data_IF_135372968563
#
_entry.id   IF_135372968563
#
_cell.length_a   1.000
_cell.length_b   1.000
_cell.length_c   1.000
_cell.angle_alpha   90.00
_cell.angle_beta   90.00
_cell.angle_gamma   90.00
#
_symmetry.space_group_name_H-M   'P 1'
#
loop_
_entity.id
_entity.type
_entity.pdbx_description
1 polymer ?
#
# COMPACT_ATOMS: atom_id res chain seq x y z
N UNK A 1 15.32 -15.57 11.13
CA UNK A 1 14.04 -15.60 11.25
C UNK A 1 13.47 -16.26 9.98
N UNK A 2 14.07 -16.18 8.88
CA UNK A 2 13.41 -17.12 7.74
C UNK A 2 13.77 -18.75 8.45
N UNK A 3 15.09 -18.86 9.00
CA UNK A 3 15.54 -20.20 9.18
C UNK A 3 15.01 -20.79 10.19
N UNK A 4 13.86 -20.45 11.20
CA UNK A 4 12.69 -20.36 11.94
C UNK A 4 11.61 -20.54 12.08
N UNK A 5 10.90 -19.92 10.65
CA UNK A 5 9.37 -20.18 9.89
C UNK A 5 9.61 -20.72 9.14
N UNK A 6 8.07 -21.38 8.38
CA UNK A 6 7.76 -21.78 7.37
C UNK A 6 6.68 -20.89 6.40
N UNK A 7 6.04 -19.50 6.92
CA UNK A 7 5.60 -18.40 6.60
C UNK A 7 6.37 -17.45 5.89
N UNK A 8 5.68 -17.29 4.80
CA UNK A 8 6.38 -16.13 3.97
C UNK A 8 7.10 -14.75 4.99
N UNK A 9 8.22 -13.93 4.93
CA UNK A 9 8.70 -12.81 5.45
C UNK A 9 8.61 -11.57 4.84
N UNK A 10 8.00 -10.69 5.43
CA UNK A 10 7.99 -9.37 5.22
C UNK A 10 9.40 -8.51 5.88
N UNK A 11 10.35 -7.73 4.81
CA UNK A 11 11.37 -7.51 5.48
C UNK A 11 10.97 -5.84 5.33
N UNK A 12 11.08 -5.17 6.03
CA UNK A 12 11.29 -3.16 5.70
C UNK A 12 12.48 -3.11 5.44
N UNK A 13 12.31 -1.58 4.34
CA UNK A 13 14.16 -1.15 3.82
C UNK A 13 13.17 0.71 3.68
N UNK A 14 14.03 1.20 4.01
CA UNK A 14 13.64 2.83 4.43
C UNK A 14 13.32 3.10 2.43
N UNK A 15 12.52 4.42 2.72
CA UNK A 15 11.83 4.69 1.41
C UNK A 15 13.45 5.70 0.92
N UNK A 16 13.13 4.83 -0.54
CA UNK A 16 13.97 5.15 -1.55
C UNK A 16 15.33 4.59 -1.63
N UNK A 17 15.44 3.80 -0.21
CA UNK A 17 16.59 2.74 -0.01
C UNK A 17 17.22 2.22 -1.00
N UNK A 18 17.69 1.89 -2.33
CA UNK A 18 17.79 0.83 -3.07
C UNK A 18 18.69 -0.20 -2.50
N UNK A 19 19.52 0.46 -2.05
CA UNK A 19 20.41 -0.35 -1.66
C UNK A 19 20.17 -1.32 -0.52
N UNK A 20 19.15 -1.07 0.38
CA UNK A 20 18.43 -1.96 1.72
C UNK A 20 17.78 -2.72 1.18
N UNK A 21 16.96 -2.41 -0.18
CA UNK A 21 16.28 -3.66 -0.98
C UNK A 21 17.21 -4.78 -1.78
N UNK A 22 18.28 -4.21 -2.59
CA UNK A 22 19.38 -5.24 -2.86
C UNK A 22 19.65 -5.98 -1.53
N UNK A 23 19.90 -5.48 -0.58
CA UNK A 23 20.48 -6.54 0.22
C UNK A 23 19.23 -7.46 0.74
N UNK A 24 18.16 -6.86 1.29
CA UNK A 24 16.96 -7.98 1.61
C UNK A 24 16.52 -9.00 0.45
N UNK A 25 16.98 -8.84 -0.89
CA UNK A 25 16.51 -9.55 -1.84
C UNK A 25 17.69 -10.42 -2.21
N UNK A 26 18.99 -10.19 -1.84
CA UNK A 26 19.99 -10.64 -1.81
C UNK A 26 19.94 -12.30 -0.74
N UNK A 27 19.36 -11.81 0.61
CA UNK A 27 18.60 -12.86 1.63
C UNK A 27 17.62 -13.49 1.46
N UNK A 28 16.86 -13.75 0.41
CA UNK A 28 15.92 -14.51 -0.03
C UNK A 28 14.82 -13.98 0.69
N UNK A 29 14.78 -12.76 1.36
CA UNK A 29 13.10 -12.16 1.79
C UNK A 29 12.19 -12.75 0.74
N UNK A 30 10.83 -13.21 1.11
CA UNK A 30 9.90 -13.23 0.41
C UNK A 30 8.99 -11.62 -0.12
N UNK A 31 9.00 -10.30 0.65
CA UNK A 31 8.47 -9.64 0.64
C UNK A 31 9.19 -8.38 0.59
N UNK A 32 8.91 -7.01 0.21
CA UNK A 32 10.05 -6.38 0.85
C UNK A 32 8.50 -4.76 1.13
N UNK A 33 8.72 -4.28 2.17
CA UNK A 33 7.91 -3.15 2.45
C UNK A 33 8.56 -1.71 2.62
N UNK A 34 8.17 -1.18 1.57
CA UNK A 34 9.19 0.37 1.64
C UNK A 34 8.06 1.30 2.68
N UNK A 35 8.98 1.10 3.25
CA UNK A 35 7.85 1.83 4.80
C UNK A 35 8.06 2.88 5.36
N UNK A 36 7.16 3.69 5.64
CA UNK A 36 7.03 5.17 6.16
C UNK A 36 7.31 5.40 7.46
N UNK A 37 7.41 3.91 7.84
CA UNK A 37 7.30 3.94 9.13
C UNK A 37 8.85 3.99 10.15
N UNK A 38 10.17 3.74 9.17
CA UNK A 38 11.26 3.91 8.94
C UNK A 38 11.78 5.56 8.73
N UNK A 39 12.67 6.37 8.96
CA UNK A 39 12.83 7.46 9.00
C UNK A 39 13.82 7.22 7.49
N UNK A 40 12.67 8.60 6.01
CA UNK A 40 13.48 8.02 4.83
C UNK A 40 15.17 8.17 4.78
N UNK A 41 15.39 7.74 3.32
CA UNK A 41 16.84 8.02 2.85
C UNK A 41 16.68 8.67 1.77
N UNK A 42 15.64 8.82 1.05
CA UNK A 42 15.18 9.64 0.16
C UNK A 42 13.96 10.43 0.40
N UNK A 43 13.99 11.67 0.50
CA UNK A 43 12.73 12.61 0.81
C UNK A 43 11.92 13.13 -1.04
N UNK A 44 12.61 12.11 -2.24
CA UNK A 44 12.55 12.91 -3.60
C UNK A 44 11.62 11.13 -3.84
N UNK A 45 12.69 10.61 -4.03
CA UNK A 45 12.54 8.70 -4.76
C UNK A 45 12.29 7.84 -4.23
N UNK A 46 11.12 7.71 -4.50
CA UNK A 46 10.83 6.04 -3.53
C UNK A 46 11.58 5.02 -4.67
N UNK A 47 12.15 3.94 -4.33
CA UNK A 47 12.69 3.37 -4.73
C UNK A 47 12.35 2.78 -6.33
N UNK A 48 12.53 2.06 -7.31
CA UNK A 48 12.48 2.08 -8.65
C UNK A 48 12.33 0.30 -8.65
N UNK A 49 11.20 -0.46 -8.31
CA UNK A 49 10.47 -1.55 -8.17
C UNK A 49 10.92 -2.84 -9.13
N UNK A 50 10.82 -1.91 -10.63
CA UNK A 50 10.78 -3.01 -11.64
C UNK A 50 11.87 -3.60 -12.06
N UNK A 51 13.08 -3.43 -11.14
CA UNK A 51 14.39 -3.80 -11.65
C UNK A 51 14.39 -4.96 -10.31
N UNK A 52 13.73 -5.34 -9.31
CA UNK A 52 13.27 -6.30 -8.22
C UNK A 52 12.36 -7.59 -8.53
N UNK A 53 13.16 -8.68 -8.19
CA UNK A 53 12.35 -9.96 -7.97
C UNK A 53 11.55 -10.43 -7.14
N UNK A 54 11.94 -9.93 -5.74
CA UNK A 54 10.89 -9.83 -4.84
C UNK A 54 9.85 -8.64 -5.03
N UNK A 55 8.65 -8.85 -4.79
CA UNK A 55 7.54 -8.11 -4.26
C UNK A 55 7.66 -7.23 -3.62
N UNK A 56 7.05 -5.69 -3.96
CA UNK A 56 7.23 -4.85 -3.07
C UNK A 56 5.55 -4.60 -2.12
N UNK A 57 5.74 -4.27 -1.07
CA UNK A 57 4.54 -3.50 -0.35
C UNK A 57 4.79 -1.63 -0.05
N UNK A 58 3.49 -1.29 -0.52
CA UNK A 58 3.95 0.66 -0.26
C UNK A 58 2.22 0.91 0.21
N UNK A 59 2.54 1.91 0.96
CA UNK A 59 1.73 2.71 1.79
C UNK A 59 0.94 3.93 1.46
N UNK A 60 -0.30 4.00 1.46
CA UNK A 60 -1.09 5.28 0.87
C UNK A 60 -2.12 5.60 1.59
N UNK A 61 -2.20 7.00 1.03
CA UNK A 61 -3.56 7.39 1.99
C UNK A 61 -4.70 7.96 1.16
N UNK A 62 -4.13 7.83 -0.39
CA UNK A 62 -5.17 8.30 -1.59
C UNK A 62 -5.15 7.24 -2.43
N UNK A 63 -5.65 7.51 -3.35
CA UNK A 63 -5.90 6.94 -4.81
C UNK A 63 -4.13 7.13 -5.69
N UNK A 64 -4.71 8.22 -5.82
CA UNK A 64 -3.21 9.09 -6.41
C UNK A 64 -1.80 8.60 -5.70
N UNK A 65 -1.21 8.19 -4.28
CA UNK A 65 -0.64 7.96 -4.00
C UNK A 65 -0.12 6.75 -4.42
N UNK A 66 -1.65 5.64 -4.00
CA UNK A 66 -1.19 4.12 -4.45
C UNK A 66 -0.72 3.79 -5.71
N UNK A 67 -1.71 4.87 -6.70
CA UNK A 67 -1.15 4.89 -8.15
C UNK A 67 0.56 4.83 -8.55
N UNK A 68 0.34 6.09 -8.12
CA UNK A 68 2.12 6.05 -8.39
C UNK A 68 3.02 4.85 -7.52
N UNK A 69 2.56 4.49 -6.46
CA UNK A 69 3.77 2.93 -6.04
C UNK A 69 3.29 2.26 -6.88
N UNK A 70 2.30 1.82 -7.23
CA UNK A 70 1.91 0.99 -8.41
C UNK A 70 2.56 0.96 -9.82
N UNK A 71 2.48 2.32 -10.06
CA UNK A 71 3.69 2.43 -11.33
C UNK A 71 5.13 2.88 -11.35
N UNK A 72 5.61 2.64 -9.91
CA UNK A 72 6.93 2.16 -9.61
C UNK A 72 7.07 0.41 -9.47
N UNK A 73 6.06 -0.03 -9.74
CA UNK A 73 6.21 -1.41 -9.19
C UNK A 73 5.79 -2.16 -8.42
N UNK A 74 4.93 -1.16 -7.35
CA UNK A 74 4.90 -1.96 -6.44
C UNK A 74 3.55 -3.05 -6.54
N UNK A 75 3.73 -4.28 -5.83
CA UNK A 75 2.59 -5.36 -5.96
C UNK A 75 1.88 -5.28 -4.93
N UNK A 76 2.11 -4.65 -4.09
CA UNK A 76 0.79 -4.78 -3.17
C UNK A 76 0.65 -3.21 -2.91
N UNK A 77 -0.32 -2.70 -2.31
CA UNK A 77 -0.99 -1.59 -1.48
C UNK A 77 -1.27 -1.62 -0.16
N UNK A 78 -1.13 -0.67 0.65
CA UNK A 78 -1.67 -0.79 2.27
C UNK A 78 -2.23 0.49 2.87
N UNK A 79 -3.25 0.86 3.23
CA UNK A 79 -3.39 2.17 3.72
C UNK A 79 -2.29 2.74 5.38
N UNK A 80 -1.67 3.74 5.35
CA UNK A 80 -0.57 4.24 5.76
C UNK A 80 -0.96 3.94 7.37
N UNK A 81 -2.33 4.07 7.81
CA UNK A 81 -2.87 4.80 8.70
C UNK A 81 -1.67 5.34 10.32
N UNK A 82 -2.32 4.66 10.91
CA UNK A 82 -1.45 5.04 12.52
C UNK A 82 -0.85 4.37 13.17
N UNK A 83 0.49 3.67 12.74
CA UNK A 83 0.74 2.29 13.21
C UNK A 83 1.12 2.39 14.72
N UNK A 84 0.92 1.03 15.76
CA UNK A 84 1.23 1.23 17.18
C UNK A 84 -0.01 1.90 18.19
N UNK A 85 -0.78 2.72 17.51
CA UNK A 85 -1.80 3.33 17.95
C UNK A 85 -2.82 2.39 18.84
N UNK A 86 -3.20 1.59 17.91
CA UNK A 86 -4.43 0.78 18.23
C UNK A 86 -5.65 1.31 18.19
N UNK A 87 -5.68 2.74 16.94
CA UNK A 87 -6.58 3.47 16.63
C UNK A 87 -6.64 3.07 15.43
N UNK A 88 -8.41 2.71 14.82
CA UNK A 88 -8.03 2.28 13.45
C UNK A 88 -8.49 3.74 12.50
N UNK A 89 -9.01 4.77 13.07
CA UNK A 89 -9.53 5.95 12.32
C UNK A 89 -8.56 6.00 10.97
N UNK A 90 -7.24 6.18 11.25
CA UNK A 90 -6.73 6.49 10.40
C UNK A 90 -6.68 5.82 8.79
N UNK A 91 -6.57 4.48 9.73
CA UNK A 91 -6.35 3.29 8.39
C UNK A 91 -7.90 3.76 7.59
N UNK A 92 -9.33 3.88 8.45
CA UNK A 92 -10.20 4.05 8.05
C UNK A 92 -10.60 5.11 7.20
N UNK A 93 -9.92 6.27 7.62
CA UNK A 93 -10.07 7.72 6.78
C UNK A 93 -9.21 6.94 4.90
N UNK A 94 -8.03 6.47 4.77
CA UNK A 94 -7.26 6.38 4.43
C UNK A 94 -7.87 5.51 3.27
N UNK A 95 -8.60 4.41 3.72
CA UNK A 95 -9.34 3.05 2.83
C UNK A 95 -10.47 3.90 2.09
N UNK A 96 -11.47 4.64 2.86
CA UNK A 96 -12.30 5.50 2.18
C UNK A 96 -11.61 6.35 1.08
N UNK A 97 -10.58 7.11 1.73
CA UNK A 97 -10.42 7.75 0.27
C UNK A 97 -10.10 6.98 -0.84
N UNK A 98 -9.01 5.60 -0.72
CA UNK A 98 -8.87 5.42 -1.82
C UNK A 98 -10.18 4.64 -2.21
N UNK A 99 -11.57 4.01 -1.56
CA UNK A 99 -12.49 3.13 -2.61
C UNK A 99 -13.17 4.45 -2.92
N UNK A 100 -13.37 5.24 -2.31
CA UNK A 100 -14.45 6.37 -2.41
C UNK A 100 -14.10 7.04 -3.83
N UNK A 101 -12.63 7.36 -4.09
CA UNK A 101 -12.18 7.63 -5.23
C UNK A 101 -12.38 6.87 -6.51
N UNK A 102 -11.81 5.42 -6.33
CA UNK A 102 -12.31 4.30 -7.38
C UNK A 102 -13.91 4.39 -7.64
N UNK A 103 -15.04 4.45 -6.71
CA UNK A 103 -16.32 4.52 -7.24
C UNK A 103 -16.07 5.67 -7.98
N UNK A 104 -15.70 6.38 -7.91
CA UNK A 104 -16.23 7.64 -8.49
C UNK A 104 -15.15 7.99 -9.77
N UNK A 105 -13.94 7.45 -9.88
CA UNK A 105 -13.62 6.96 -10.99
C UNK A 105 -14.21 6.17 -11.91
N UNK A 106 -14.57 5.27 -11.67
CA UNK A 106 -16.14 4.05 -11.90
C UNK A 106 -16.98 5.19 -13.00
N UNK A 107 -17.64 6.14 -12.64
CA UNK A 107 -18.50 6.83 -12.97
C UNK A 107 -17.99 7.96 -13.84
N UNK A 108 -16.62 8.11 -14.21
CA UNK A 108 -16.17 9.66 -14.90
C UNK A 108 -15.89 9.21 -16.37
N UNK A 109 -16.48 10.03 -16.98
CA UNK A 109 -16.32 9.85 -18.82
C UNK A 109 -15.40 9.86 -18.77
N UNK A 110 -14.64 9.06 -19.94
CA UNK A 110 -13.14 9.01 -20.54
C UNK A 110 -13.01 10.10 -20.77
N UNK A 111 -13.36 10.85 -21.26
CA UNK A 111 -12.10 12.36 -21.36
C UNK A 111 -11.89 13.04 -20.40
N UNK A 112 -12.73 13.15 -19.17
CA UNK A 112 -12.39 13.23 -17.92
C UNK A 112 -10.96 12.69 -16.75
N UNK A 113 -11.03 11.71 -17.45
CA UNK A 113 -9.45 10.56 -17.32
C UNK A 113 -8.42 11.23 -16.79
N UNK A 114 -8.03 12.05 -17.97
CA UNK A 114 -6.86 12.19 -18.55
C UNK A 114 -6.67 13.60 -17.41
N UNK A 115 -7.45 14.70 -17.19
CA UNK A 115 -7.51 15.53 -16.25
C UNK A 115 -7.11 15.10 -14.81
N UNK A 116 -8.12 14.36 -14.62
CA UNK A 116 -8.07 13.26 -12.79
C UNK A 116 -6.63 13.06 -12.94
N UNK A 117 -6.20 12.17 -13.60
CA UNK A 117 -5.07 11.53 -13.52
C UNK A 117 -4.22 13.07 -13.37
N UNK A 118 -4.01 13.57 -13.79
CA UNK A 118 -2.96 15.06 -13.68
C UNK A 118 -3.11 15.31 -12.15
N UNK A 119 -4.55 16.02 -11.61
CA UNK A 119 -4.68 16.32 -11.19
C UNK A 119 -4.13 15.52 -9.57
N UNK A 120 -4.52 14.38 -9.75
CA UNK A 120 -3.96 13.44 -8.69
C UNK A 120 -2.70 12.93 -8.68
N UNK A 121 -1.67 13.30 -9.77
CA UNK A 121 -0.49 12.92 -9.98
C UNK A 121 -0.11 11.41 -10.09
N UNK A 122 -1.15 11.13 -10.95
CA UNK A 122 -1.06 9.33 -11.52
C UNK A 122 -1.10 9.09 -12.69
N UNK A 123 -0.22 7.75 -13.07
CA UNK A 123 -0.18 7.80 -14.29
C UNK A 123 -1.39 7.13 -15.34
N UNK A 124 -1.50 7.92 -16.29
CA UNK A 124 -3.04 7.65 -17.05
C UNK A 124 -3.39 6.90 -16.96
N UNK A 125 -2.66 5.69 -17.53
CA UNK A 125 -2.83 3.91 -17.93
C UNK A 125 -3.32 3.37 -16.63
N UNK A 126 -2.93 3.66 -16.06
CA UNK A 126 -3.22 3.22 -14.35
C UNK A 126 -4.58 3.90 -13.84
N UNK A 127 -4.88 4.90 -14.22
CA UNK A 127 -5.91 6.10 -13.69
C UNK A 127 -7.26 4.65 -14.96
N UNK A 128 -7.21 4.54 -15.90
CA UNK A 128 -7.65 4.13 -17.23
C UNK A 128 -8.51 2.52 -16.83
N UNK A 129 -6.78 1.87 -16.08
CA UNK A 129 -7.11 0.30 -15.58
C UNK A 129 -7.78 0.32 -14.71
N UNK A 130 -8.06 1.75 -13.63
CA UNK A 130 -8.60 1.27 -12.66
C UNK A 130 -10.23 1.43 -12.49
N UNK A 131 -10.15 2.54 -13.44
CA UNK A 131 -11.50 2.64 -13.79
C UNK A 131 -12.44 1.66 -14.23
N UNK A 132 -11.68 0.46 -15.62
CA UNK A 132 -12.01 -0.84 -16.12
C UNK A 132 -12.16 -1.71 -15.08
N UNK A 133 -11.34 -2.01 -14.20
CA UNK A 133 -11.88 -2.82 -12.87
C UNK A 133 -12.62 -2.62 -11.97
N UNK A 134 -13.06 -1.81 -11.24
CA UNK A 134 -13.38 -0.86 -10.29
C UNK A 134 -13.19 -1.40 -9.08
N UNK A 135 -11.54 -1.63 -9.32
CA UNK A 135 -10.66 -2.12 -8.09
C UNK A 135 -8.88 -1.02 -8.06
N UNK A 136 -8.44 -1.26 -7.18
CA UNK A 136 -6.93 -1.60 -7.98
C UNK A 136 -6.21 -1.97 -8.08
N UNK A 137 -5.63 -2.73 -9.22
CA UNK A 137 -4.88 -3.07 -10.29
C UNK A 137 -4.37 -4.83 -9.38
N UNK A 138 -3.72 -4.22 -8.27
CA UNK A 138 -3.33 -5.10 -7.48
C UNK A 138 -3.83 -5.10 -5.60
N UNK A 139 -3.20 -5.96 -4.96
CA UNK A 139 -3.87 -6.13 -3.64
C UNK A 139 -3.80 -5.15 -2.87
N UNK A 140 -5.34 -4.84 -2.25
CA UNK A 140 -4.91 -3.54 -1.25
C UNK A 140 -5.61 -4.21 0.18
N UNK A 141 -4.69 -3.63 1.01
CA UNK A 141 -4.74 -4.30 2.59
C UNK A 141 -4.82 -2.96 3.24
N UNK A 142 -5.77 -3.11 4.60
CA UNK A 142 -5.29 -2.04 5.79
C UNK A 142 -4.83 -2.48 6.70
N UNK A 143 -4.07 -1.62 6.84
CA UNK A 143 -2.55 -1.60 7.91
C UNK A 143 -3.07 -0.17 9.05
N UNK A 144 -2.39 -0.29 10.10
CA UNK A 144 -1.98 0.94 10.93
C UNK A 144 -3.02 0.99 11.86
N UNK A 145 -3.40 0.54 13.31
CA UNK A 145 -4.16 0.70 14.47
C UNK A 145 -4.85 -0.38 14.49
N UNK A 146 -5.33 -1.46 13.50
CA UNK A 146 -5.72 -2.42 13.78
C UNK A 146 -5.95 -3.35 15.00
N UNK A 147 -6.59 -3.37 15.99
CA UNK A 147 -6.26 -3.96 17.16
C UNK A 147 -7.40 -5.17 17.81
N UNK A 148 -8.65 -4.63 17.08
CA UNK A 148 -9.91 -5.69 17.53
C UNK A 148 -10.03 -6.71 16.22
N UNK A 149 -10.72 -7.80 16.43
CA UNK A 149 -11.60 -8.43 15.53
C UNK A 149 -12.27 -7.56 15.03
N UNK A 150 -13.24 -6.93 15.43
CA UNK A 150 -14.25 -6.22 15.39
C UNK A 150 -13.64 -4.83 13.99
N UNK A 151 -12.31 -4.31 14.21
CA UNK A 151 -11.47 -3.59 13.31
C UNK A 151 -11.10 -4.14 12.24
N UNK A 152 -10.66 -5.28 12.15
CA UNK A 152 -10.80 -6.56 10.86
C UNK A 152 -11.84 -6.23 10.51
N UNK A 153 -12.77 -6.60 10.65
CA UNK A 153 -14.15 -7.26 10.17
C UNK A 153 -14.86 -5.76 9.65
N UNK A 154 -14.66 -4.81 10.27
CA UNK A 154 -14.85 -3.27 9.87
C UNK A 154 -13.81 -2.77 8.18
N UNK A 155 -13.11 -3.19 8.30
CA UNK A 155 -11.81 -2.97 6.69
C UNK A 155 -12.20 -3.76 6.07
N UNK A 156 -12.91 -5.21 6.25
CA UNK A 156 -13.03 -5.87 5.26
C UNK A 156 -14.52 -5.91 4.97
N UNK A 157 -15.49 -5.32 5.22
CA UNK A 157 -16.62 -4.59 5.01
C UNK A 157 -16.50 -3.35 4.27
N UNK A 158 -15.71 -2.50 4.25
CA UNK A 158 -14.97 -1.43 3.76
C UNK A 158 -15.08 -1.75 1.93
N UNK A 159 -14.24 -2.95 1.67
CA UNK A 159 -14.25 -3.61 0.85
C UNK A 159 -12.18 -4.11 0.34
N UNK A 160 -11.81 -3.73 1.47
CA UNK A 160 -10.46 -4.05 1.58
C UNK A 160 -10.14 -5.58 1.43
N UNK A 161 -8.89 -6.38 0.85
CA UNK A 161 -8.58 -7.11 0.93
C UNK A 161 -7.94 -7.66 1.52
N UNK A 162 -7.54 -7.46 2.37
CA UNK A 162 -7.39 -8.13 3.61
C UNK A 162 -5.90 -7.01 4.74
N UNK A 163 -5.87 -7.44 6.17
CA UNK A 163 -5.33 -6.82 7.33
C UNK A 163 -4.16 -6.89 7.51
N UNK A 164 -3.59 -6.06 8.31
CA UNK A 164 -1.93 -6.25 8.40
C UNK A 164 -2.32 -5.52 10.20
N UNK A 165 -1.83 -6.66 11.22
CA UNK A 165 -2.12 -6.30 12.60
C UNK A 165 -0.89 -6.37 13.31
N UNK A 166 -0.43 -5.73 13.75
CA UNK A 166 0.79 -5.43 14.57
C UNK A 166 0.52 -5.14 16.22
N UNK A 167 1.74 -4.13 17.13
CA UNK A 167 1.70 -3.73 18.38
C UNK A 167 0.29 -3.93 19.10
N UNK A 168 -1.24 -3.77 18.49
CA UNK A 168 -2.64 -3.15 18.73
C UNK A 168 -2.99 -4.13 19.33
N UNK A 169 -2.17 -5.48 18.64
CA UNK A 169 -3.19 -7.22 19.40
C UNK A 169 -1.95 -7.71 20.07
N UNK A 170 -1.15 -7.70 20.04
CA UNK A 170 -0.12 -8.28 20.61
C UNK A 170 0.33 -7.39 22.16
N UNK A 171 -0.03 -6.27 22.20
CA UNK A 171 -0.04 -5.60 23.62
C UNK A 171 -1.41 -5.55 24.51
N UNK A 172 -2.47 -6.26 23.88
CA UNK A 172 -3.82 -6.70 24.47
C UNK A 172 -3.47 -7.66 25.84
#
# INVERSE_FOLDING_TARGET
IMDAVTIPVMAKCRIGHFVEAQILQALGIDFIDESEVLTPADEQHHVDKHGFKVPFVCGCRNLGEALRRIGEGAAMIRTKGEAGTGNVVEAVRHARAVLGEIRRLTTMAPEEMMAYARDIGAPYALVVETASLGRLPVVNFAAGGIATPADAALMMQLGMDGVFVGSGIFKS
#
